data_IF_873615730301
#
_entry.id   IF_873615730301
#
_cell.length_a   1.000
_cell.length_b   1.000
_cell.length_c   1.000
_cell.angle_alpha   90.00
_cell.angle_beta   90.00
_cell.angle_gamma   90.00
#
_symmetry.space_group_name_H-M   'P 1'
#
loop_
_entity.id
_entity.type
_entity.pdbx_description
1 polymer ?
#
# COMPACT_ATOMS: atom_id res chain seq x y z
N UNK A 1 -10.59 -2.00 -2.68
CA UNK A 1 -11.13 -0.62 -3.19
C UNK A 1 -10.36 0.24 -3.45
N UNK A 2 -10.01 0.83 -5.05
CA UNK A 2 -9.09 1.24 -6.08
C UNK A 2 -8.68 2.74 -5.20
N UNK A 3 -10.63 2.98 -4.61
CA UNK A 3 -10.49 4.53 -3.58
C UNK A 3 -9.09 5.25 -2.71
N UNK A 4 -8.74 3.77 -1.95
CA UNK A 4 -7.40 3.94 -0.73
C UNK A 4 -6.22 4.31 -1.55
N UNK A 5 -6.23 3.58 -3.10
CA UNK A 5 -5.28 3.51 -3.38
C UNK A 5 -4.62 5.06 -4.33
N UNK A 6 -6.02 5.28 -4.81
CA UNK A 6 -6.35 6.89 -5.21
C UNK A 6 -6.09 8.15 -4.66
N UNK A 7 -6.76 7.51 -3.24
CA UNK A 7 -6.67 8.94 -1.99
C UNK A 7 -4.98 8.68 -1.41
N UNK A 8 -4.09 7.50 -1.42
CA UNK A 8 -3.27 8.01 -0.62
C UNK A 8 -2.30 8.35 -1.94
N UNK A 9 -1.99 8.23 -2.77
CA UNK A 9 -1.14 8.15 -4.15
C UNK A 9 -1.60 9.59 -4.41
N UNK A 10 -2.46 9.90 -4.42
CA UNK A 10 -2.73 11.91 -4.20
C UNK A 10 -2.14 12.47 -3.20
N UNK A 11 -2.21 12.14 -2.09
CA UNK A 11 -1.67 13.05 -0.61
C UNK A 11 -0.43 12.57 -0.98
N UNK A 12 0.37 11.56 -1.06
CA UNK A 12 1.61 11.44 -1.11
C UNK A 12 2.21 12.26 -2.27
N UNK A 13 1.86 12.25 -3.28
CA UNK A 13 2.66 13.03 -4.40
C UNK A 13 2.51 14.59 -4.19
N UNK A 14 1.21 14.87 -3.58
CA UNK A 14 1.02 16.55 -2.90
C UNK A 14 2.22 16.72 -1.95
N UNK A 15 1.92 15.96 -0.79
CA UNK A 15 3.30 16.04 0.01
C UNK A 15 4.45 16.11 0.09
N UNK A 16 4.50 15.26 -1.08
CA UNK A 16 6.23 14.95 -1.26
C UNK A 16 6.23 16.09 -2.69
N UNK A 17 5.59 16.89 -3.03
CA UNK A 17 5.80 17.27 -4.21
C UNK A 17 6.75 16.56 -5.21
N UNK A 18 6.01 15.52 -5.98
CA UNK A 18 6.81 15.06 -6.56
C UNK A 18 6.31 15.39 -8.58
N UNK A 19 6.83 15.70 -8.53
CA UNK A 19 7.01 16.46 -9.57
C UNK A 19 6.82 15.92 -11.20
N UNK A 20 5.45 16.41 -11.79
CA UNK A 20 4.59 15.49 -12.86
C UNK A 20 3.91 14.32 -12.32
N UNK A 21 3.95 14.28 -11.01
CA UNK A 21 2.62 13.27 -10.48
C UNK A 21 1.69 14.65 -9.49
N UNK A 22 1.88 15.61 -9.39
CA UNK A 22 1.01 16.09 -8.49
C UNK A 22 -0.14 16.59 -9.69
N UNK A 23 -1.06 16.63 -9.07
CA UNK A 23 -2.48 17.37 -9.58
C UNK A 23 -2.52 18.66 -8.96
N UNK A 24 -1.69 19.10 -8.71
CA UNK A 24 -1.59 20.55 -8.40
C UNK A 24 -0.50 21.25 -9.22
N UNK A 25 -1.15 21.75 -10.73
CA UNK A 25 -0.43 21.91 -11.84
C UNK A 25 -0.11 23.80 -11.93
N UNK A 26 -0.02 24.56 -12.60
CA UNK A 26 -0.14 25.97 -12.89
C UNK A 26 -0.96 25.95 -13.21
N UNK A 27 -1.63 25.11 -14.29
CA UNK A 27 -3.10 25.55 -15.04
C UNK A 27 -4.48 25.31 -13.86
N UNK A 28 -4.36 24.56 -12.81
CA UNK A 28 -4.85 23.96 -11.70
C UNK A 28 -4.80 25.45 -10.78
N UNK A 29 -3.74 26.17 -10.89
CA UNK A 29 -3.58 27.37 -9.81
C UNK A 29 -3.90 28.78 -10.37
N UNK A 30 -3.87 28.31 -11.93
CA UNK A 30 -4.79 29.45 -12.32
C UNK A 30 -6.05 29.53 -12.49
N UNK A 31 -6.99 28.46 -12.82
CA UNK A 31 -8.38 27.60 -12.55
C UNK A 31 -8.96 28.51 -10.86
N UNK A 32 -7.79 28.37 -10.09
CA UNK A 32 -7.92 28.34 -8.21
C UNK A 32 -8.49 29.91 -8.07
N UNK A 33 -7.73 30.73 -9.04
CA UNK A 33 -8.03 32.52 -8.74
C UNK A 33 -9.53 32.38 -9.32
N UNK A 34 -9.96 31.77 -10.21
CA UNK A 34 -11.08 32.22 -10.70
C UNK A 34 -12.14 31.21 -10.01
N UNK A 35 -12.18 30.33 -9.47
CA UNK A 35 -13.16 29.40 -8.76
C UNK A 35 -13.02 29.62 -7.22
N UNK A 36 -12.20 29.95 -6.30
CA UNK A 36 -12.25 29.95 -5.48
C UNK A 36 -11.26 31.20 -4.55
N UNK A 37 -11.52 32.11 -3.58
CA UNK A 37 -11.54 33.13 -3.00
C UNK A 37 -10.28 32.61 -1.71
N UNK A 38 -8.74 32.56 -2.07
CA UNK A 38 -7.80 31.72 -1.06
C UNK A 38 -6.57 32.37 -1.73
N UNK A 39 -5.83 34.07 -1.42
CA UNK A 39 -5.61 34.55 -1.84
C UNK A 39 -4.03 33.72 -1.23
N UNK A 40 -3.99 33.24 -0.24
CA UNK A 40 -2.84 32.41 0.17
C UNK A 40 -2.18 31.45 -0.75
N UNK A 41 -2.61 30.73 -1.94
CA UNK A 41 -2.78 29.54 -3.15
C UNK A 41 -2.63 30.12 -4.09
N UNK A 42 -2.61 31.34 -4.29
CA UNK A 42 -2.53 32.25 -5.67
C UNK A 42 -0.91 32.44 -5.86
N UNK A 43 -0.43 31.97 -7.02
CA UNK A 43 0.84 32.35 -7.89
C UNK A 43 1.54 33.46 -7.84
N UNK A 44 2.51 33.38 -7.14
CA UNK A 44 3.56 34.45 -6.83
C UNK A 44 4.34 34.44 -8.12
N UNK A 45 4.19 35.92 -8.95
CA UNK A 45 5.14 35.92 -10.29
C UNK A 45 6.86 35.81 -10.14
N UNK A 46 7.20 36.57 -8.71
CA UNK A 46 8.00 36.33 -8.76
C UNK A 46 9.07 34.86 -8.61
N UNK A 47 8.99 33.77 -8.23
CA UNK A 47 9.92 33.08 -8.23
C UNK A 47 9.13 31.35 -9.10
N UNK A 48 9.57 31.68 -10.21
CA UNK A 48 9.04 30.45 -11.33
C UNK A 48 10.40 29.13 -11.06
N UNK A 49 10.34 28.26 -10.54
CA UNK A 49 10.80 26.95 -10.44
C UNK A 49 12.71 26.83 -9.98
N UNK A 50 12.67 26.44 -8.41
CA UNK A 50 13.79 26.04 -7.72
C UNK A 50 12.89 24.66 -6.93
N UNK A 51 13.39 23.56 -6.93
CA UNK A 51 12.82 22.79 -5.94
C UNK A 51 13.77 21.37 -5.86
N UNK A 52 14.34 21.04 -4.80
CA UNK A 52 15.22 19.99 -4.65
C UNK A 52 14.44 18.74 -4.65
N UNK A 53 15.79 17.66 -5.08
CA UNK A 53 14.94 16.14 -5.37
C UNK A 53 14.99 15.75 -4.24
N UNK A 54 13.53 15.42 -3.96
CA UNK A 54 13.44 14.11 -2.71
C UNK A 54 13.90 13.07 -3.75
N UNK A 55 14.95 12.50 -2.54
CA UNK A 55 16.07 11.67 -2.97
C UNK A 55 15.48 10.38 -2.29
N UNK A 56 14.26 9.99 -1.97
CA UNK A 56 13.36 8.78 -1.37
C UNK A 56 12.42 9.21 -2.29
N UNK A 57 12.01 8.59 -3.28
CA UNK A 57 10.97 8.63 -3.79
C UNK A 57 10.11 7.16 -3.29
N UNK A 58 8.67 6.96 -2.67
CA UNK A 58 8.07 5.61 -3.02
C UNK A 58 7.87 5.40 -4.38
N UNK A 59 8.11 4.15 -4.24
CA UNK A 59 7.97 3.48 -6.07
C UNK A 59 6.96 2.56 -6.22
N UNK A 60 6.17 1.78 -6.79
CA UNK A 60 5.55 0.78 -6.94
C UNK A 60 4.96 0.14 -5.94
N UNK A 61 4.57 1.21 -5.30
CA UNK A 61 3.55 0.65 -4.26
C UNK A 61 2.15 -0.08 -4.76
N UNK A 62 1.70 -1.09 -4.40
CA UNK A 62 0.93 -1.82 -4.58
C UNK A 62 -0.21 -1.78 -4.20
N UNK A 63 -1.38 -2.21 -4.21
CA UNK A 63 -2.67 -1.44 -3.44
C UNK A 63 -2.86 -2.06 -1.91
N UNK A 64 -2.33 -2.79 -1.76
CA UNK A 64 -2.01 -3.61 -0.18
C UNK A 64 -0.94 -2.66 0.59
N UNK A 65 -0.16 -2.30 0.00
CA UNK A 65 1.16 -1.57 0.73
C UNK A 65 0.25 -0.20 1.27
N UNK A 66 -0.69 0.50 0.07
CA UNK A 66 -1.39 1.36 0.16
C UNK A 66 -2.56 1.44 1.39
N UNK A 67 -3.11 0.45 1.32
CA UNK A 67 -3.83 -0.12 2.31
C UNK A 67 -3.23 0.11 3.69
N UNK A 68 -2.38 -0.99 3.68
CA UNK A 68 -1.61 -0.63 5.47
C UNK A 68 -1.25 0.85 5.26
N UNK A 69 -0.55 2.22 4.48
CA UNK A 69 -0.34 2.95 4.98
C UNK A 69 -1.32 4.11 5.27
N UNK A 70 -2.47 4.01 4.26
CA UNK A 70 -3.52 4.91 4.61
C UNK A 70 -4.15 3.84 6.66
N UNK A 71 -3.83 3.37 6.34
CA UNK A 71 -4.58 2.71 8.05
C UNK A 71 -3.45 3.01 9.07
N UNK A 72 -2.64 2.98 8.63
CA UNK A 72 -1.53 2.58 10.01
C UNK A 72 -0.13 3.61 10.01
N UNK A 73 -0.10 3.99 8.78
CA UNK A 73 1.46 4.47 8.79
C UNK A 73 0.84 6.45 8.37
N UNK A 74 0.40 6.77 7.96
CA UNK A 74 -0.11 7.58 7.43
C UNK A 74 0.70 8.80 8.70
N UNK A 75 -0.58 8.85 10.12
CA UNK A 75 0.10 9.38 10.92
C UNK A 75 1.51 9.14 11.59
N UNK A 76 2.25 8.21 10.95
CA UNK A 76 3.28 8.26 11.53
C UNK A 76 4.49 9.08 10.47
N UNK A 77 4.28 8.80 9.32
CA UNK A 77 5.27 9.21 8.47
C UNK A 77 4.94 10.81 8.46
N UNK A 78 3.42 11.55 9.00
CA UNK A 78 3.73 12.73 8.92
C UNK A 78 3.67 13.23 9.79
N UNK A 79 4.40 13.02 11.02
CA UNK A 79 4.30 13.45 12.29
C UNK A 79 5.20 14.74 12.47
N UNK A 80 6.53 14.67 11.40
CA UNK A 80 6.91 15.36 12.03
C UNK A 80 6.47 17.08 10.79
N UNK A 81 5.39 16.85 10.39
CA UNK A 81 4.42 18.12 9.58
C UNK A 81 4.38 19.10 10.63
N UNK A 82 4.77 20.26 10.05
CA UNK A 82 4.43 21.57 10.93
C UNK A 82 3.09 22.25 10.95
N UNK A 83 2.35 21.77 9.90
CA UNK A 83 0.93 22.41 9.65
C UNK A 83 -0.22 21.67 9.81
N UNK A 84 -0.34 22.00 11.85
CA UNK A 84 -1.21 21.73 12.20
C UNK A 84 -2.72 20.99 11.74
N UNK A 85 -3.47 21.99 11.01
CA UNK A 85 -4.74 21.52 10.17
C UNK A 85 -4.55 20.59 9.10
N UNK A 86 -2.90 20.30 8.51
CA UNK A 86 -2.91 19.19 7.45
C UNK A 86 -2.47 18.03 8.18
N UNK A 87 -2.09 17.72 9.42
CA UNK A 87 -1.58 16.65 10.15
C UNK A 87 -3.30 16.10 10.57
N UNK A 88 -3.87 17.02 11.23
CA UNK A 88 -5.67 17.28 11.94
C UNK A 88 -6.17 16.24 10.78
N UNK A 89 -6.59 16.72 9.61
CA UNK A 89 -6.92 16.29 8.76
C UNK A 89 -6.82 14.86 7.83
N UNK A 90 -5.75 14.86 7.65
CA UNK A 90 -4.87 13.61 7.36
C UNK A 90 -5.21 12.23 8.38
N UNK A 91 -5.28 12.72 9.45
CA UNK A 91 -5.15 11.78 11.07
C UNK A 91 -6.84 11.13 10.55
N UNK A 92 -7.94 12.53 10.87
CA UNK A 92 -9.28 12.11 10.80
C UNK A 92 -9.51 11.32 9.56
N UNK A 93 -8.68 11.28 8.26
CA UNK A 93 -8.77 10.37 7.29
C UNK A 93 -8.23 9.02 7.20
N UNK A 94 -7.81 8.95 7.98
CA UNK A 94 -6.36 7.63 8.68
C UNK A 94 -7.44 7.14 9.44
N UNK A 95 -8.22 7.76 10.42
CA UNK A 95 -8.84 7.49 11.23
C UNK A 95 -10.42 6.80 10.18
N UNK A 96 -10.88 7.52 9.28
CA UNK A 96 -12.08 7.14 8.88
C UNK A 96 -12.00 5.62 7.89
N UNK A 97 -10.43 4.75 7.33
CA UNK A 97 -10.54 4.13 6.33
C UNK A 97 -10.01 2.94 7.61
N UNK A 98 -9.28 3.35 8.89
CA UNK A 98 -9.21 2.64 9.88
C UNK A 98 -10.68 1.96 10.36
N UNK A 99 -11.60 2.56 10.52
CA UNK A 99 -13.07 2.25 10.83
C UNK A 99 -13.69 1.55 10.53
N UNK A 100 -13.60 1.66 8.66
CA UNK A 100 -14.10 1.24 7.57
C UNK A 100 -13.57 0.18 7.34
N UNK A 101 -12.49 -0.14 7.78
CA UNK A 101 -11.61 -1.97 7.80
C UNK A 101 -11.83 -2.35 8.45
N UNK A 102 -12.34 -1.82 9.85
CA UNK A 102 -12.06 -2.80 11.05
C UNK A 102 -12.75 -4.28 10.46
N UNK A 103 -12.24 -5.51 11.57
CA UNK A 103 -12.40 -7.19 11.50
C UNK A 103 -13.52 -6.95 12.40
N UNK A 104 -13.87 -6.11 13.39
CA UNK A 104 -15.15 -5.77 13.66
C UNK A 104 -16.08 -4.69 13.38
N UNK A 105 -17.37 -4.35 13.04
CA UNK A 105 -18.48 -3.65 12.52
C UNK A 105 -18.89 -3.43 13.48
N UNK A 106 -18.83 -2.06 14.31
CA UNK A 106 -20.08 -1.19 15.14
C UNK A 106 -20.72 -0.22 14.41
N UNK A 107 -22.07 -1.01 14.22
CA UNK A 107 -22.71 0.21 13.15
C UNK A 107 -23.28 1.58 13.74
N UNK A 108 -22.95 1.43 14.97
CA UNK A 108 -23.40 3.43 15.86
C UNK A 108 -21.89 3.77 15.14
N UNK A 109 -20.94 3.29 15.72
CA UNK A 109 -19.55 3.79 15.04
C UNK A 109 -19.31 4.68 13.28
N UNK A 110 -20.27 3.45 12.64
CA UNK A 110 -20.67 3.77 11.17
C UNK A 110 -21.62 5.01 10.77
N UNK A 111 -22.19 4.94 11.65
CA UNK A 111 -23.62 5.93 11.40
C UNK A 111 -22.56 7.32 12.03
N UNK A 112 -22.49 7.31 13.48
CA UNK A 112 -21.18 8.26 13.57
C UNK A 112 -20.24 9.01 12.74
N UNK A 113 -19.65 8.01 11.29
CA UNK A 113 -18.56 8.21 10.53
C UNK A 113 -19.74 8.68 9.11
N UNK A 114 -20.60 8.28 9.24
CA UNK A 114 -22.24 8.31 7.97
C UNK A 114 -21.70 10.27 8.35
N UNK A 115 -22.10 10.41 9.37
CA UNK A 115 -22.25 12.11 9.85
C UNK A 115 -21.20 12.76 9.53
N UNK A 116 -19.61 12.44 10.07
CA UNK A 116 -18.40 13.01 10.01
C UNK A 116 -17.88 13.29 9.02
N UNK A 117 -17.96 12.45 7.98
CA UNK A 117 -17.23 12.08 6.91
C UNK A 117 -17.39 13.53 5.94
N UNK A 118 -18.15 13.76 5.48
CA UNK A 118 -18.45 15.45 4.58
C UNK A 118 -17.38 16.26 5.55
N UNK A 119 -17.73 16.22 6.62
CA UNK A 119 -16.92 17.74 7.33
C UNK A 119 -15.56 16.68 7.55
N UNK A 120 -15.37 15.82 7.57
CA UNK A 120 -13.81 15.23 7.08
C UNK A 120 -13.36 15.79 5.72
N UNK A 121 -14.00 15.48 4.68
CA UNK A 121 -13.76 15.93 3.55
C UNK A 121 -13.46 17.77 3.00
N UNK A 122 -14.43 18.29 3.97
CA UNK A 122 -14.18 19.75 3.55
C UNK A 122 -12.80 20.45 4.50
N UNK A 123 -12.44 19.49 5.89
CA UNK A 123 -11.27 20.23 6.53
C UNK A 123 -10.23 19.51 5.54
N UNK A 124 -9.94 18.44 4.96
CA UNK A 124 -8.83 18.03 3.56
C UNK A 124 -9.09 19.24 2.77
N UNK A 125 -10.23 19.61 1.99
CA UNK A 125 -10.04 20.77 1.29
C UNK A 125 -9.65 22.01 1.21
N UNK A 126 -9.71 22.12 2.82
CA UNK A 126 -9.18 23.71 3.57
C UNK A 126 -7.29 23.41 2.87
N UNK A 127 -7.30 22.17 3.15
CA UNK A 127 -5.53 22.17 3.08
C UNK A 127 -4.88 21.77 1.69
N UNK A 128 -5.49 21.50 1.16
CA UNK A 128 -5.40 20.86 -0.63
C UNK A 128 -5.90 21.64 -1.70
N UNK A 129 -5.25 22.16 -2.63
CA UNK A 129 -6.05 22.51 -3.76
C UNK A 129 -7.28 22.11 -4.00
N UNK A 130 -8.32 22.70 -5.10
CA UNK A 130 -9.18 22.07 -5.70
C UNK A 130 -8.85 21.22 -6.33
N UNK A 131 -7.38 21.00 -7.35
CA UNK A 131 -7.00 20.51 -7.87
C UNK A 131 -7.00 18.97 -7.45
N UNK A 132 -6.83 19.16 -6.28
CA UNK A 132 -6.83 17.10 -5.47
C UNK A 132 -7.91 16.59 -5.86
N UNK A 133 -8.93 17.52 -5.27
CA UNK A 133 -10.28 16.57 -5.04
C UNK A 133 -11.19 16.44 -6.73
N UNK A 134 -11.21 14.97 -6.83
CA UNK A 134 -11.79 14.88 -8.04
C UNK A 134 -12.83 13.80 -7.77
N UNK A 135 -13.73 12.74 -8.54
CA UNK A 135 -14.63 11.90 -7.80
C UNK A 135 -14.49 11.14 -7.75
N UNK A 136 -13.08 10.49 -7.35
CA UNK A 136 -12.66 9.14 -6.63
C UNK A 136 -12.39 9.75 -5.26
N UNK A 137 -11.82 10.60 -4.77
CA UNK A 137 -11.74 11.46 -3.15
C UNK A 137 -13.28 11.63 -2.79
N UNK A 138 -13.88 11.86 -3.48
CA UNK A 138 -15.72 12.46 -3.26
C UNK A 138 -16.41 10.91 -2.47
N UNK A 139 -15.74 10.28 -3.52
CA UNK A 139 -16.49 8.30 -3.55
C UNK A 139 -16.46 7.95 -2.22
N UNK A 140 -15.58 8.17 -1.26
CA UNK A 140 -15.19 8.52 0.14
C UNK A 140 -16.14 8.92 1.13
N UNK A 141 -17.29 9.43 0.68
CA UNK A 141 -18.79 9.90 1.18
C UNK A 141 -19.60 8.82 1.47
N UNK A 142 -19.50 8.16 0.48
CA UNK A 142 -20.78 6.92 0.39
C UNK A 142 -20.15 5.84 1.24
N UNK A 143 -18.99 5.49 1.87
CA UNK A 143 -17.91 3.93 2.41
C UNK A 143 -18.67 3.73 3.38
N UNK A 144 -19.09 4.85 4.38
CA UNK A 144 -19.74 4.43 5.43
C UNK A 144 -21.64 4.14 5.28
N UNK A 145 -21.84 4.68 4.58
CA UNK A 145 -23.29 3.92 3.87
C UNK A 145 -23.40 2.69 3.10
N UNK A 146 -22.26 2.49 2.39
CA UNK A 146 -21.90 1.06 1.48
C UNK A 146 -21.12 0.10 2.87
N UNK A 147 -20.51 0.48 4.08
CA UNK A 147 -20.55 -0.24 5.09
C UNK A 147 -21.27 -0.87 6.04
N UNK A 148 -22.76 0.08 6.23
CA UNK A 148 -23.43 0.18 7.00
C UNK A 148 -24.63 -0.81 6.00
N UNK A 149 -25.01 -1.23 5.14
CA UNK A 149 -25.72 -1.82 4.35
C UNK A 149 -25.40 -3.05 3.86
N UNK A 150 -23.93 -2.73 3.39
CA UNK A 150 -23.42 -4.51 2.69
C UNK A 150 -22.30 -5.37 3.82
N UNK A 151 -22.09 -4.97 4.91
CA UNK A 151 -21.71 -5.06 5.79
C UNK A 151 -20.19 -5.05 6.00
N UNK A 152 -19.31 -6.10 6.14
CA UNK A 152 -17.58 -5.88 6.12
C UNK A 152 -16.95 -5.18 4.59
N UNK A 153 -16.39 -4.42 4.62
CA UNK A 153 -15.55 -4.18 3.11
C UNK A 153 -14.87 -4.97 2.46
N UNK A 154 -13.96 -6.04 3.09
CA UNK A 154 -13.13 -6.79 3.11
C UNK A 154 -13.67 -7.91 2.18
N UNK A 155 -15.04 -8.08 1.86
CA UNK A 155 -15.81 -8.91 0.86
C UNK A 155 -16.34 -8.19 -0.32
N UNK A 156 -16.48 -6.77 -0.48
CA UNK A 156 -16.61 -6.01 -1.55
C UNK A 156 -15.89 -5.47 -2.28
N UNK A 157 -14.35 -5.22 -1.58
CA UNK A 157 -13.34 -4.69 -2.42
C UNK A 157 -13.04 -5.83 -4.02
N UNK A 158 -12.53 -4.64 -4.75
CA UNK A 158 -12.07 -5.30 -6.07
C UNK A 158 -10.91 -5.99 -6.11
N UNK A 159 -10.35 -6.26 -5.00
CA UNK A 159 -8.96 -6.87 -4.69
C UNK A 159 -9.41 -8.38 -4.93
N UNK A 160 -10.49 -9.45 -4.22
CA UNK A 160 -10.77 -10.77 -4.50
C UNK A 160 -11.16 -11.06 -5.89
N UNK A 161 -12.14 -9.93 -6.54
CA UNK A 161 -12.05 -10.18 -8.07
C UNK A 161 -11.41 -10.49 -8.74
N UNK A 162 -9.93 -9.20 -8.99
CA UNK A 162 -9.09 -8.78 -9.78
C UNK A 162 -8.23 -10.41 -9.58
N UNK A 163 -7.91 -10.52 -8.10
CA UNK A 163 -6.99 -11.52 -8.06
C UNK A 163 -7.89 -12.89 -8.85
N UNK A 164 -9.29 -13.36 -8.61
CA UNK A 164 -9.94 -14.36 -9.54
C UNK A 164 -9.61 -14.59 -10.80
N UNK A 165 -10.27 -13.06 -10.92
CA UNK A 165 -10.20 -12.95 -12.92
C UNK A 165 -8.51 -12.89 -13.76
N UNK A 166 -7.38 -12.90 -12.45
CA UNK A 166 -6.07 -12.83 -12.80
C UNK A 166 -5.76 -14.11 -12.66
N UNK A 167 -6.27 -15.12 -12.31
CA UNK A 167 -6.16 -16.82 -12.22
C UNK A 167 -6.56 -16.96 -13.52
N UNK A 168 -8.19 -16.98 -14.04
CA UNK A 168 -8.98 -17.44 -14.79
C UNK A 168 -8.20 -16.55 -16.29
N UNK A 169 -7.25 -15.91 -16.47
CA UNK A 169 -6.39 -15.11 -17.22
C UNK A 169 -5.38 -15.87 -17.68
N UNK A 170 -4.71 -16.76 -16.51
CA UNK A 170 -3.54 -17.46 -16.77
C UNK A 170 -3.79 -18.63 -17.09
N UNK A 171 -4.94 -18.95 -16.81
CA UNK A 171 -5.40 -20.62 -17.33
C UNK A 171 -5.84 -20.58 -19.05
N UNK A 172 -6.42 -19.32 -19.64
CA UNK A 172 -6.66 -19.37 -21.03
C UNK A 172 -5.10 -18.96 -21.65
N UNK A 173 -5.28 -20.51 -22.46
CA UNK A 173 -4.37 -20.27 -23.42
C UNK A 173 -4.82 -20.38 -24.61
N UNK A 174 -6.13 -20.56 -24.85
CA UNK A 174 -6.75 -20.13 -26.54
C UNK A 174 -7.77 -18.71 -26.41
N UNK A 175 -7.43 -17.63 -26.59
CA UNK A 175 -8.25 -16.64 -26.60
C UNK A 175 -9.35 -16.84 -27.74
N UNK A 176 -9.63 -17.85 -28.51
CA UNK A 176 -10.42 -18.02 -29.60
C UNK A 176 -11.62 -18.75 -28.64
N UNK A 177 -10.89 -19.74 -28.15
CA UNK A 177 -11.92 -20.56 -26.55
C UNK A 177 -11.58 -20.26 -25.65
N UNK A 178 -11.93 -18.96 -25.30
CA UNK A 178 -11.48 -18.83 -23.63
C UNK A 178 -12.12 -19.41 -22.85
N UNK A 179 -13.22 -20.13 -22.83
CA UNK A 179 -14.20 -21.14 -22.06
C UNK A 179 -13.65 -22.03 -21.81
N UNK A 180 -13.54 -23.01 -22.81
CA UNK A 180 -13.17 -24.10 -23.29
C UNK A 180 -11.60 -24.25 -22.76
N UNK A 181 -10.61 -23.28 -23.02
CA UNK A 181 -9.58 -22.94 -22.19
C UNK A 181 -9.13 -23.27 -20.60
N UNK A 182 -10.48 -22.23 -20.24
CA UNK A 182 -10.25 -22.76 -18.77
C UNK A 182 -11.15 -23.26 -18.11
N UNK A 183 -12.08 -24.44 -18.52
CA UNK A 183 -12.23 -25.70 -18.58
C UNK A 183 -11.47 -27.22 -18.43
N UNK A 184 -10.66 -26.40 -19.34
CA UNK A 184 -9.30 -27.82 -19.32
C UNK A 184 -8.59 -27.58 -18.31
N UNK A 185 -8.18 -26.37 -18.27
CA UNK A 185 -7.16 -26.18 -17.35
C UNK A 185 -7.33 -26.15 -15.56
N UNK A 186 -9.12 -26.06 -15.41
CA UNK A 186 -9.68 -27.06 -14.49
C UNK A 186 -9.31 -28.40 -14.42
N UNK A 187 -10.20 -29.07 -15.37
CA UNK A 187 -9.66 -30.83 -15.20
C UNK A 187 -8.29 -31.07 -14.88
N UNK A 188 -7.68 -30.37 -15.47
CA UNK A 188 -5.78 -30.36 -15.19
C UNK A 188 -5.76 -30.17 -13.43
N UNK A 189 -6.66 -29.40 -12.90
CA UNK A 189 -6.42 -28.69 -11.50
C UNK A 189 -6.96 -29.74 -10.83
N UNK A 190 -8.00 -30.35 -10.91
CA UNK A 190 -8.91 -31.23 -10.19
C UNK A 190 -8.32 -32.82 -10.28
N UNK A 191 -7.92 -33.09 -11.85
CA UNK A 191 -7.03 -34.32 -11.72
C UNK A 191 -5.70 -34.02 -11.14
N UNK A 192 -4.86 -32.89 -10.73
CA UNK A 192 -3.75 -32.70 -10.07
C UNK A 192 -4.14 -32.74 -8.26
N UNK A 193 -5.54 -32.80 -7.90
CA UNK A 193 -5.71 -32.37 -6.81
C UNK A 193 -6.11 -33.88 -6.29
N UNK A 194 -6.81 -34.86 -7.24
CA UNK A 194 -7.18 -36.04 -7.10
C UNK A 194 -6.17 -36.94 -6.91
N UNK A 195 -4.72 -36.89 -7.40
CA UNK A 195 -3.26 -37.81 -7.77
C UNK A 195 -2.67 -37.42 -5.97
N UNK A 196 -2.77 -35.69 -5.61
CA UNK A 196 -2.13 -35.25 -4.77
C UNK A 196 -2.14 -36.47 -3.28
N UNK A 197 -3.50 -36.98 -3.57
CA UNK A 197 -3.28 -37.65 -2.13
C UNK A 197 -2.89 -39.22 -3.00
N UNK A 198 -2.22 -39.75 -3.57
CA UNK A 198 -2.04 -40.80 -3.71
C UNK A 198 -0.06 -40.80 -3.86
N UNK A 199 0.51 -39.56 -3.63
CA UNK A 199 2.01 -38.89 -3.97
C UNK A 199 2.13 -39.19 -2.19
N UNK A 200 3.78 -39.53 -2.53
CA UNK A 200 4.72 -39.56 -0.92
C UNK A 200 4.53 -37.96 -0.59
N UNK A 201 4.45 -37.51 0.92
CA UNK A 201 4.15 -36.79 1.27
C UNK A 201 5.55 -35.38 0.82
N UNK A 202 6.53 -36.19 0.44
CA UNK A 202 7.68 -35.48 -0.18
C UNK A 202 7.66 -34.95 -1.15
N UNK A 203 7.15 -35.14 -2.42
CA UNK A 203 6.71 -34.92 -3.73
C UNK A 203 5.68 -33.67 -3.75
N UNK A 204 6.51 -32.55 -4.37
CA UNK A 204 6.19 -30.85 -4.65
C UNK A 204 4.91 -30.55 -5.65
N UNK A 205 4.18 -31.22 -4.93
CA UNK A 205 3.06 -30.31 -5.86
C UNK A 205 2.02 -29.24 -5.59
N UNK A 206 0.95 -28.43 -7.15
CA UNK A 206 1.31 -27.34 -6.55
C UNK A 206 0.31 -27.49 -4.92
N UNK A 207 -0.34 -28.28 -4.40
CA UNK A 207 -1.25 -27.98 -3.11
C UNK A 207 -0.22 -28.04 -2.13
N UNK A 208 0.71 -28.59 -1.84
CA UNK A 208 1.63 -28.93 -0.71
C UNK A 208 2.94 -27.66 -0.75
N UNK A 209 2.94 -27.28 -1.98
CA UNK A 209 4.00 -26.06 -2.02
C UNK A 209 3.82 -24.98 -1.19
N UNK A 210 4.73 -24.48 -0.32
CA UNK A 210 4.69 -23.21 0.54
C UNK A 210 3.87 -22.46 -0.30
N UNK A 211 3.03 -21.56 0.33
CA UNK A 211 2.86 -19.94 -0.58
C UNK A 211 3.51 -18.88 -0.55
N UNK A 212 3.49 -18.39 -1.39
CA UNK A 212 3.99 -17.00 -1.68
C UNK A 212 4.91 -16.05 -0.85
N UNK A 213 3.99 -15.87 0.61
CA UNK A 213 4.47 -15.41 1.33
C UNK A 213 5.14 -16.07 2.70
N UNK A 214 4.97 -17.35 2.50
CA UNK A 214 5.22 -18.38 3.55
C UNK A 214 6.74 -18.82 3.74
N UNK A 215 7.66 -18.08 4.27
CA UNK A 215 8.95 -18.04 4.93
C UNK A 215 9.39 -19.36 5.26
N UNK A 216 8.74 -20.14 4.44
CA UNK A 216 9.85 -22.15 4.94
C UNK A 216 10.69 -22.16 4.90
N UNK A 217 11.67 -21.73 5.80
CA UNK A 217 13.15 -22.07 5.48
C UNK A 217 13.36 -23.51 5.97
N UNK A 218 13.11 -23.93 5.24
CA UNK A 218 13.41 -25.96 4.96
C UNK A 218 14.98 -26.06 5.16
N UNK A 219 15.61 -25.16 5.93
CA UNK A 219 17.00 -25.43 6.03
C UNK A 219 17.51 -25.17 7.64
N UNK A 220 17.29 -26.20 8.60
CA UNK A 220 18.10 -26.52 9.32
C UNK A 220 19.67 -26.39 9.73
N UNK A 221 20.69 -25.84 9.06
CA UNK A 221 21.34 -25.24 9.38
C UNK A 221 21.92 -23.73 9.37
N UNK A 222 20.56 -23.22 10.25
CA UNK A 222 20.52 -21.93 10.98
C UNK A 222 21.60 -22.04 12.08
N UNK A 223 23.10 -21.17 12.29
CA UNK A 223 24.00 -21.09 12.64
C UNK A 223 23.28 -20.07 13.89
N UNK A 224 23.14 -20.93 14.99
CA UNK A 224 22.26 -20.42 16.38
C UNK A 224 22.39 -19.24 16.68
N UNK A 225 23.36 -18.37 16.41
CA UNK A 225 23.91 -16.74 16.63
C UNK A 225 23.65 -16.04 15.42
N UNK A 226 23.45 -16.17 14.58
CA UNK A 226 23.71 -15.16 13.63
C UNK A 226 22.27 -14.62 13.50
N UNK A 227 22.52 -13.04 13.66
CA UNK A 227 21.11 -12.07 13.57
C UNK A 227 20.65 -11.97 12.24
N UNK A 228 21.33 -12.49 11.21
CA UNK A 228 20.95 -12.76 9.61
C UNK A 228 20.32 -13.93 9.34
N UNK A 229 19.65 -14.95 10.49
CA UNK A 229 18.75 -15.89 10.19
C UNK A 229 17.27 -15.59 10.18
N UNK A 230 17.14 -14.02 10.09
CA UNK A 230 15.68 -14.42 8.99
C UNK A 230 14.80 -15.17 8.05
N UNK A 231 14.08 -15.96 8.29
CA UNK A 231 13.76 -16.77 7.13
C UNK A 231 13.28 -15.80 6.12
N UNK A 232 13.73 -16.04 5.05
CA UNK A 232 13.26 -14.81 3.62
C UNK A 232 13.44 -15.59 2.82
N UNK A 233 12.81 -15.63 2.03
CA UNK A 233 12.74 -16.15 0.44
C UNK A 233 13.52 -15.66 -0.86
N UNK A 234 14.57 -15.26 -1.11
CA UNK A 234 15.31 -14.31 -2.17
C UNK A 234 14.52 -14.31 -3.48
N UNK A 235 14.51 -13.07 -3.77
CA UNK A 235 13.91 -12.76 -4.97
C UNK A 235 14.74 -11.80 -5.99
N UNK A 236 14.31 -12.71 -7.33
CA UNK A 236 15.37 -11.69 -8.05
C UNK A 236 16.78 -12.51 -8.44
N UNK A 237 17.08 -11.98 -9.44
CA UNK A 237 18.72 -12.40 -9.98
C UNK A 237 19.53 -12.08 -8.58
N UNK A 238 20.49 -12.85 -8.35
CA UNK A 238 21.23 -12.61 -7.10
C UNK A 238 23.03 -11.84 -8.07
N UNK A 239 22.70 -10.28 -7.36
CA UNK A 239 24.25 -10.12 -7.50
C UNK A 239 25.05 -9.79 -6.35
N UNK A 240 26.00 -10.38 -6.84
CA UNK A 240 27.27 -10.14 -6.07
C UNK A 240 27.71 -8.67 -5.77
N UNK A 241 28.10 -7.87 -4.90
CA UNK A 241 28.36 -6.38 -4.86
C UNK A 241 29.68 -6.79 -3.76
N UNK A 242 31.07 -5.80 -3.66
CA UNK A 242 31.69 -5.56 -2.94
C UNK A 242 30.89 -4.52 -2.02
N UNK A 243 30.80 -4.22 -0.54
CA UNK A 243 30.53 -3.51 0.38
C UNK A 243 31.41 -2.47 0.12
N UNK A 244 30.59 -1.20 0.08
CA UNK A 244 31.47 0.49 0.09
C UNK A 244 31.77 0.34 1.43
N UNK A 245 32.54 1.64 2.17
CA UNK A 245 33.18 1.68 3.59
C UNK A 245 32.01 2.39 4.47
N UNK A 246 30.84 3.23 3.92
CA UNK A 246 29.89 3.18 3.97
C UNK A 246 29.25 2.21 4.84
N UNK A 247 28.72 0.95 3.49
CA UNK A 247 27.99 0.04 3.68
C UNK A 247 28.56 -0.54 5.02
N UNK A 248 29.72 -1.06 4.82
CA UNK A 248 30.54 -1.64 6.14
C UNK A 248 30.47 -1.21 7.64
N UNK A 249 30.74 0.17 7.57
CA UNK A 249 30.33 1.01 8.29
C UNK A 249 28.93 1.08 9.08
N UNK A 250 28.12 0.63 8.06
CA UNK A 250 26.34 0.40 8.67
C UNK A 250 26.17 -0.79 9.36
N UNK A 251 27.12 -2.18 8.38
CA UNK A 251 26.54 -3.64 8.78
C UNK A 251 27.37 -3.09 9.95
N UNK A 252 28.43 -3.31 10.20
CA UNK A 252 28.85 -3.25 11.57
C UNK A 252 28.54 -2.49 12.93
N UNK A 253 28.08 -1.06 12.73
CA UNK A 253 27.19 -0.20 13.94
C UNK A 253 25.99 -1.28 14.13
N UNK A 254 25.09 -2.10 13.18
CA UNK A 254 24.30 -2.84 13.40
C UNK A 254 24.78 -4.06 14.25
N UNK A 255 25.46 -4.84 13.50
CA UNK A 255 26.35 -6.03 14.31
C UNK A 255 26.45 -5.72 15.95
N UNK A 256 27.43 -4.68 16.02
CA UNK A 256 27.64 -4.13 17.43
C UNK A 256 26.45 -4.30 18.18
N UNK A 257 25.48 -3.40 17.47
CA UNK A 257 24.03 -2.94 18.76
C UNK A 257 23.05 -4.46 18.49
N UNK A 258 23.14 -5.33 17.71
CA UNK A 258 21.97 -5.72 17.86
C UNK A 258 22.64 -7.32 17.91
N UNK A 259 24.08 -7.81 18.33
CA UNK A 259 24.35 -9.06 18.38
C UNK A 259 25.09 -9.57 19.43
N UNK A 260 24.48 -10.15 20.12
CA UNK A 260 24.39 -10.47 21.61
C UNK A 260 25.80 -11.24 21.54
N UNK A 261 26.32 -12.13 20.56
CA UNK A 261 28.09 -12.70 20.73
C UNK A 261 29.17 -11.36 20.90
N UNK A 262 28.88 -10.45 20.44
CA UNK A 262 29.71 -9.35 20.29
C UNK A 262 29.40 -8.28 21.36
N UNK A 263 28.57 -8.55 22.67
CA UNK A 263 28.55 -8.49 23.83
C UNK A 263 29.49 -8.40 24.80
N UNK A 264 30.14 -9.29 24.55
CA UNK A 264 31.88 -9.42 25.38
C UNK A 264 32.86 -8.77 24.57
N UNK A 265 33.18 -8.19 23.49
CA UNK A 265 34.05 -7.66 22.93
C UNK A 265 34.15 -5.94 22.84
N UNK A 266 33.42 -5.50 24.23
CA UNK A 266 33.03 -3.76 24.28
C UNK A 266 33.43 -3.56 25.39
N UNK A 267 34.24 -4.30 26.03
CA UNK A 267 35.72 -4.18 27.01
C UNK A 267 36.92 -3.82 26.67
#
# INVERSE_FOLDING_TARGET
>A
MHIEKYVLDNIFNIVMDIKEKTKDNLNALKDLKIICYRPELEVDEMRPNVMPKAELRLHDMKSHDCHVFMQKLIPIAIREMRHELAWSALTKVNLLFQILCSTILNVNKVQELEDSVPTILCNLEKVFSPAFFNSMEYLSVHLPYEVRVGGFVQYRWMYPFERFLRDLKIKVKNKAHAEASIVEAYFVEEFGLFNFHYFEPQILCKYNRPCRNDDLSMNDTRSQHCIFNYPHRASGALKKRWLSRSGRHIIGTYLFTNCEIVTPYYE
#
